data_IF_382819827028
#
_entry.id   IF_382819827028
#
_cell.length_a   1.000
_cell.length_b   1.000
_cell.length_c   1.000
_cell.angle_alpha   90.00
_cell.angle_beta   90.00
_cell.angle_gamma   90.00
#
_symmetry.space_group_name_H-M   'P 1'
#
loop_
_entity.id
_entity.type
_entity.pdbx_description
1 polymer ?
#
# COMPACT_ATOMS: atom_id res chain seq x y z
N UNK A 1 -2.19 29.39 18.18
CA UNK A 1 -2.35 29.89 16.37
C UNK A 1 -3.16 28.20 16.03
N UNK A 2 -4.28 29.13 15.68
CA UNK A 2 -5.50 27.51 15.10
C UNK A 2 -5.25 27.52 14.01
N UNK A 3 -4.59 26.42 12.82
CA UNK A 3 -4.44 26.23 11.60
C UNK A 3 -5.64 25.68 11.39
N UNK A 4 -6.58 26.40 10.12
CA UNK A 4 -7.69 25.70 9.88
C UNK A 4 -7.42 24.26 9.79
N UNK A 5 -8.61 23.74 9.75
CA UNK A 5 -8.80 22.16 9.33
C UNK A 5 -8.86 21.75 7.48
N UNK A 6 -8.12 21.02 7.09
CA UNK A 6 -8.32 21.30 5.37
C UNK A 6 -9.70 21.06 4.93
N UNK A 7 -10.20 21.68 3.79
CA UNK A 7 -11.17 21.31 3.04
C UNK A 7 -11.75 20.21 2.42
N UNK A 8 -12.29 19.43 2.34
CA UNK A 8 -13.13 18.45 1.82
C UNK A 8 -11.86 18.38 0.52
N UNK A 9 -11.94 19.37 -0.22
CA UNK A 9 -11.40 19.09 -1.63
C UNK A 9 -9.74 18.85 -1.99
N UNK A 10 -8.89 20.00 -0.30
CA UNK A 10 -8.00 19.66 -0.07
C UNK A 10 -7.63 17.84 0.35
N UNK A 11 -8.65 17.48 1.13
CA UNK A 11 -7.84 16.33 1.44
C UNK A 11 -7.88 15.29 -0.12
N UNK A 12 -9.32 15.51 -0.75
CA UNK A 12 -9.81 14.90 -1.46
C UNK A 12 -8.38 14.94 -3.09
N UNK A 13 -7.90 15.57 -3.38
CA UNK A 13 -6.87 16.12 -4.24
C UNK A 13 -5.47 15.36 -3.83
N UNK A 14 -4.88 15.47 -2.09
CA UNK A 14 -3.98 15.24 -1.46
C UNK A 14 -4.11 13.98 -1.56
N UNK A 15 -4.97 13.19 -1.01
CA UNK A 15 -5.42 11.84 -1.19
C UNK A 15 -4.86 10.98 -2.89
N UNK A 16 -5.67 11.92 -3.29
CA UNK A 16 -5.73 11.01 -4.95
C UNK A 16 -4.33 11.63 -5.50
N UNK A 17 -3.19 12.40 -5.13
CA UNK A 17 -1.98 12.64 -5.31
C UNK A 17 -1.02 11.66 -4.46
N UNK A 18 -1.20 11.03 -2.86
CA UNK A 18 -0.60 10.44 -2.61
C UNK A 18 -1.11 8.69 -2.88
N UNK A 19 -2.29 8.35 -3.09
CA UNK A 19 -2.16 6.89 -4.08
C UNK A 19 -1.99 7.19 -5.40
N UNK A 20 -1.93 7.93 -6.04
CA UNK A 20 -1.28 7.97 -7.38
C UNK A 20 0.00 7.80 -7.56
N UNK A 21 0.99 8.40 -6.43
CA UNK A 21 2.22 8.55 -6.17
C UNK A 21 2.89 6.55 -5.72
N UNK A 22 2.09 7.00 -4.14
CA UNK A 22 2.37 5.46 -3.83
C UNK A 22 2.07 4.39 -4.66
N UNK A 23 1.09 4.10 -5.61
CA UNK A 23 1.22 3.14 -6.53
C UNK A 23 2.20 2.99 -7.76
N UNK A 24 2.63 3.92 -8.18
CA UNK A 24 3.48 3.95 -9.25
C UNK A 24 4.34 3.49 -8.95
N UNK A 25 5.17 3.65 -7.68
CA UNK A 25 6.50 3.71 -7.06
C UNK A 25 6.58 2.42 -6.52
N UNK A 26 5.64 1.82 -5.80
CA UNK A 26 5.63 0.47 -5.07
C UNK A 26 5.22 0.07 -6.11
N UNK A 27 4.97 0.01 -6.73
CA UNK A 27 5.23 -0.97 -8.04
C UNK A 27 6.31 -1.69 -9.12
N UNK A 28 7.18 -0.60 -9.20
CA UNK A 28 8.40 -0.83 -9.76
C UNK A 28 9.73 -0.92 -8.48
N UNK A 29 9.15 -0.92 -7.51
CA UNK A 29 10.04 -1.19 -6.40
C UNK A 29 10.02 -2.53 -5.68
N UNK A 30 8.35 -2.83 -5.96
CA UNK A 30 7.91 -3.82 -5.46
C UNK A 30 8.39 -5.30 -6.74
N UNK A 31 8.46 -4.98 -7.95
CA UNK A 31 8.58 -5.64 -9.20
C UNK A 31 10.58 -5.92 -9.06
N UNK A 32 10.77 -4.56 -8.19
CA UNK A 32 12.51 -5.08 -8.04
C UNK A 32 12.71 -5.89 -7.04
N UNK A 33 12.25 -5.74 -6.27
CA UNK A 33 12.50 -7.25 -5.02
C UNK A 33 11.89 -8.02 -5.37
N UNK A 34 11.19 -8.55 -6.40
CA UNK A 34 10.97 -9.92 -6.93
C UNK A 34 12.07 -10.28 -7.98
N UNK A 35 13.31 -9.31 -8.01
CA UNK A 35 14.52 -9.93 -8.77
C UNK A 35 14.89 -11.29 -7.89
N UNK A 36 15.55 -11.82 -8.52
CA UNK A 36 16.58 -12.65 -7.37
C UNK A 36 17.28 -12.77 -6.81
N UNK A 37 18.30 -11.50 -6.57
CA UNK A 37 18.80 -11.13 -5.19
C UNK A 37 17.95 -10.18 -4.51
N UNK A 38 16.82 -9.93 -4.62
CA UNK A 38 16.00 -9.14 -3.89
C UNK A 38 14.68 -9.53 -3.38
N UNK A 39 14.56 -10.63 -3.97
CA UNK A 39 13.41 -11.87 -3.20
C UNK A 39 14.61 -12.64 -2.52
N UNK A 40 15.70 -13.42 -3.17
CA UNK A 40 16.36 -14.49 -1.84
C UNK A 40 16.87 -13.85 -0.23
N UNK A 41 17.26 -12.30 -0.49
CA UNK A 41 17.85 -11.70 0.53
C UNK A 41 16.61 -11.08 1.43
N UNK A 42 15.69 -10.55 0.79
CA UNK A 42 14.50 -9.36 1.03
C UNK A 42 13.11 -10.21 1.47
N UNK A 43 12.56 -9.87 -0.03
CA UNK A 43 11.65 -10.51 -0.04
C UNK A 43 10.72 -11.75 0.10
N UNK A 44 11.57 -12.29 0.08
CA UNK A 44 11.49 -14.14 0.44
C UNK A 44 10.32 -14.05 1.75
N UNK A 45 10.77 -13.34 2.71
CA UNK A 45 9.70 -13.22 3.91
C UNK A 45 8.59 -12.94 3.83
N UNK A 46 8.27 -12.27 2.94
CA UNK A 46 7.15 -11.71 2.54
C UNK A 46 6.01 -12.76 2.22
N UNK A 47 6.21 -13.30 1.21
CA UNK A 47 6.14 -14.96 1.16
C UNK A 47 6.58 -16.14 1.32
N UNK A 48 6.69 -16.03 2.69
CA UNK A 48 6.85 -17.09 3.47
C UNK A 48 5.18 -17.76 3.44
N UNK A 49 4.52 -16.95 3.56
CA UNK A 49 2.64 -17.17 3.67
C UNK A 49 2.43 -17.45 2.17
N UNK A 50 2.07 -18.58 1.90
CA UNK A 50 1.55 -18.58 -0.09
C UNK A 50 0.25 -18.82 -0.17
N UNK A 51 -0.42 -18.43 1.28
CA UNK A 51 -2.29 -18.34 1.30
C UNK A 51 -1.81 -17.19 2.28
N UNK A 52 -1.75 -15.82 2.10
CA UNK A 52 -1.39 -15.24 2.98
C UNK A 52 -3.18 -14.15 3.75
N UNK A 53 -3.07 -13.56 5.28
CA UNK A 53 -4.12 -13.33 5.69
C UNK A 53 -3.61 -12.29 6.26
N UNK A 54 -4.71 -11.21 6.34
CA UNK A 54 -5.13 -9.66 6.48
C UNK A 54 -3.77 -9.50 7.77
N UNK A 55 -3.14 -10.34 8.38
CA UNK A 55 -2.54 -10.08 9.82
C UNK A 55 -0.99 -10.25 9.10
N UNK A 56 -0.93 -10.95 8.03
CA UNK A 56 0.47 -11.19 7.35
C UNK A 56 0.73 -10.30 6.34
N UNK A 57 0.16 -8.80 6.40
CA UNK A 57 0.38 -8.44 5.30
C UNK A 57 1.36 -7.06 5.97
N UNK A 58 1.63 -6.69 7.14
CA UNK A 58 2.85 -6.06 7.49
C UNK A 58 4.04 -7.61 8.09
N UNK A 59 3.92 -8.79 7.65
CA UNK A 59 4.57 -9.65 8.01
C UNK A 59 5.66 -9.37 6.52
N UNK A 60 6.61 -9.22 6.93
CA UNK A 60 7.84 -8.64 5.99
C UNK A 60 9.48 -8.59 6.72
N UNK A 61 10.65 -8.75 5.77
CA UNK A 61 11.66 -8.01 6.32
C UNK A 61 12.09 -6.75 6.66
N UNK A 62 12.79 -6.35 7.71
CA UNK A 62 12.65 -5.17 8.15
C UNK A 62 12.99 -4.07 6.96
N UNK A 63 14.00 -4.54 6.21
CA UNK A 63 14.53 -3.63 5.18
C UNK A 63 13.68 -3.70 3.82
N UNK A 64 12.48 -4.27 3.94
CA UNK A 64 11.45 -4.75 2.99
C UNK A 64 10.72 -3.39 3.29
N UNK A 65 10.13 -3.32 4.58
CA UNK A 65 9.04 -2.38 5.36
C UNK A 65 9.78 -0.89 4.75
N UNK A 66 11.15 -0.96 5.16
CA UNK A 66 11.92 0.58 4.97
C UNK A 66 11.83 0.93 3.23
N UNK A 67 12.00 -0.04 2.55
CA UNK A 67 12.43 0.24 0.92
C UNK A 67 10.52 0.34 0.76
N UNK A 68 9.56 -0.30 0.85
CA UNK A 68 8.35 -0.39 0.81
C UNK A 68 7.45 1.11 1.42
N UNK A 69 7.88 1.67 2.36
CA UNK A 69 8.02 2.47 2.86
C UNK A 69 8.16 4.20 2.52
N UNK A 70 8.99 3.83 1.45
CA UNK A 70 9.68 5.45 0.69
C UNK A 70 8.34 5.31 -0.19
N UNK A 71 8.42 4.69 -1.15
CA UNK A 71 6.58 4.92 -1.94
C UNK A 71 5.37 5.93 -1.26
N UNK A 72 5.24 5.28 -0.20
CA UNK A 72 3.83 5.89 0.68
C UNK A 72 4.33 7.13 1.66
N UNK A 73 5.70 7.74 1.54
CA UNK A 73 6.25 8.59 2.16
C UNK A 73 6.47 10.01 1.49
N UNK A 74 6.51 9.58 -0.12
CA UNK A 74 6.62 10.16 -1.71
C UNK A 74 5.39 11.73 -1.81
N UNK A 75 3.99 11.00 -1.88
CA UNK A 75 3.18 11.49 -1.54
C UNK A 75 2.86 12.86 -0.77
N UNK A 76 3.26 12.94 0.41
CA UNK A 76 3.15 13.40 1.51
C UNK A 76 4.25 14.18 1.09
N UNK A 77 5.63 14.04 0.91
CA UNK A 77 6.34 14.62 0.69
C UNK A 77 6.65 15.89 -0.63
N UNK A 78 5.72 15.48 -1.97
CA UNK A 78 5.18 16.37 -2.63
C UNK A 78 3.79 17.47 -2.54
N UNK A 79 3.63 16.81 -1.70
CA UNK A 79 2.09 17.82 -1.37
C UNK A 79 1.56 17.38 -0.07
N UNK A 80 2.55 18.57 0.77
CA UNK A 80 2.45 18.58 2.24
C UNK A 80 0.91 18.97 2.60
N UNK A 81 0.40 18.59 3.79
CA UNK A 81 -0.79 18.93 3.95
C UNK A 81 -1.36 18.85 5.78
N UNK A 82 -2.52 18.71 6.25
CA UNK A 82 -2.47 19.05 7.97
C UNK A 82 -2.50 17.55 7.57
N UNK A 83 -1.96 17.21 9.17
CA UNK A 83 -1.89 16.07 9.88
C UNK A 83 -2.80 15.14 9.56
N UNK A 84 -3.85 15.99 9.87
CA UNK A 84 -5.45 14.74 9.84
C UNK A 84 -5.26 13.85 8.32
N UNK A 85 -5.03 14.79 7.20
CA UNK A 85 -5.12 14.18 5.72
C UNK A 85 -3.83 12.75 5.85
N UNK A 86 -2.91 13.56 6.44
CA UNK A 86 -1.45 12.56 6.27
C UNK A 86 -2.23 10.71 7.10
N UNK A 87 -2.51 11.51 8.47
CA UNK A 87 -3.48 10.16 9.28
C UNK A 87 -3.97 8.96 8.52
N UNK A 88 -5.11 9.70 8.03
CA UNK A 88 -6.46 9.08 7.02
C UNK A 88 -5.79 8.70 5.94
N UNK A 89 -4.18 9.21 5.45
CA UNK A 89 -3.61 8.78 4.41
C UNK A 89 -3.15 7.01 4.90
N UNK A 90 -2.38 7.21 5.92
CA UNK A 90 -1.80 6.10 6.18
C UNK A 90 -2.73 4.83 6.82
N UNK A 91 -3.71 5.54 7.48
CA UNK A 91 -5.05 4.65 7.76
C UNK A 91 -5.73 3.79 6.66
N UNK A 92 -5.97 4.81 5.12
CA UNK A 92 -6.47 4.45 4.18
C UNK A 92 -5.57 3.16 3.45
N UNK A 93 -4.47 3.21 3.69
CA UNK A 93 -3.37 2.62 3.18
C UNK A 93 -2.80 1.25 3.79
N UNK A 94 -3.29 1.13 5.13
CA UNK A 94 -2.94 0.37 5.63
C UNK A 94 -4.29 -0.97 5.49
N UNK A 95 -5.91 -0.50 5.43
CA UNK A 95 -6.94 -1.00 5.59
C UNK A 95 -6.40 -1.66 3.74
N UNK A 96 -6.58 -0.71 2.69
CA UNK A 96 -6.18 -1.55 1.35
C UNK A 96 -4.89 -2.67 1.63
N UNK A 97 -4.32 -2.31 2.07
CA UNK A 97 -2.47 -3.75 2.66
C UNK A 97 -3.30 -4.95 3.05
N UNK A 98 -4.43 -4.34 4.10
CA UNK A 98 -5.22 -6.01 5.18
C UNK A 98 -6.18 -6.86 3.99
N UNK A 99 -6.87 -5.61 3.31
CA UNK A 99 -7.78 -6.13 2.49
C UNK A 99 -7.09 -6.85 1.25
N UNK A 100 -6.07 -6.87 0.55
CA UNK A 100 -5.28 -6.98 -0.74
C UNK A 100 -4.78 -8.60 -0.03
N UNK A 101 -4.58 -8.77 1.48
CA UNK A 101 -3.65 -9.87 2.13
C UNK A 101 -4.68 -10.73 2.64
N UNK A 102 -6.15 -10.52 2.50
CA UNK A 102 -7.48 -11.01 3.61
C UNK A 102 -7.31 -12.37 3.19
N UNK A 103 -7.70 -12.90 1.91
CA UNK A 103 -8.14 -14.00 1.35
C UNK A 103 -9.71 -13.61 0.76
N UNK A 104 -10.19 -12.44 1.17
CA UNK A 104 -11.38 -12.09 1.19
C UNK A 104 -12.12 -11.49 0.15
N UNK A 105 -12.26 -11.89 -1.00
CA UNK A 105 -13.20 -10.78 -2.02
C UNK A 105 -14.52 -10.40 -1.65
N UNK A 106 -14.82 -9.59 -0.74
CA UNK A 106 -15.51 -9.19 -0.09
C UNK A 106 -16.43 -7.63 -1.57
N UNK A 107 -17.82 -8.18 -1.59
CA UNK A 107 -18.18 -7.28 -2.89
C UNK A 107 -18.61 -5.39 -2.15
N UNK A 108 -18.41 -5.63 -0.91
CA UNK A 108 -18.53 -4.15 -0.63
C UNK A 108 -16.33 -3.21 -1.03
N UNK A 109 -16.08 -3.86 -1.22
CA UNK A 109 -14.95 -3.30 -1.02
C UNK A 109 -14.39 -2.38 -2.38
N UNK A 110 -14.17 -0.96 -1.97
CA UNK A 110 -13.90 0.23 -2.86
C UNK A 110 -12.68 -0.39 -3.81
N UNK A 111 -12.07 -0.69 -3.58
CA UNK A 111 -10.51 -1.67 -4.26
C UNK A 111 -11.51 -2.05 -5.63
N UNK A 112 -12.40 -3.36 -5.48
CA UNK A 112 -13.49 -3.62 -6.67
C UNK A 112 -13.77 -2.78 -7.58
N UNK A 113 -14.30 -1.41 -7.28
CA UNK A 113 -15.19 -0.48 -8.15
C UNK A 113 -13.72 0.42 -9.16
N UNK A 114 -12.66 0.58 -8.77
CA UNK A 114 -11.40 1.42 -9.46
C UNK A 114 -11.02 0.16 -10.56
N UNK A 115 -10.82 0.89 -12.04
CA UNK A 115 -10.16 0.09 -12.97
C UNK A 115 -8.68 -0.45 -12.74
N UNK A 116 -8.55 -1.38 -13.24
CA UNK A 116 -7.13 -1.88 -13.04
C UNK A 116 -6.34 -2.25 -11.54
N UNK A 117 -7.54 -1.82 -10.69
CA UNK A 117 -6.51 -2.58 -8.73
C UNK A 117 -6.72 -3.82 -9.06
N UNK A 118 -5.68 -4.62 -8.56
CA UNK A 118 -5.91 -6.26 -8.22
C UNK A 118 -6.60 -6.36 -6.81
N UNK A 119 -7.20 -7.41 -7.11
CA UNK A 119 -7.81 -7.49 -5.50
C UNK A 119 -7.15 -8.58 -4.66
N UNK A 120 -7.55 -9.51 -3.49
CA UNK A 120 -6.99 -10.12 -2.74
C UNK A 120 -6.36 -11.79 -3.60
N UNK A 121 -7.27 -11.78 -4.54
CA UNK A 121 -7.80 -12.96 -5.45
C UNK A 121 -6.00 -13.00 -6.29
N UNK A 122 -6.01 -12.02 -6.73
CA UNK A 122 -4.71 -11.82 -7.91
C UNK A 122 -3.42 -12.24 -6.52
N UNK A 123 -3.38 -11.27 -5.75
CA UNK A 123 -2.34 -11.47 -4.65
C UNK A 123 -1.95 -12.36 -3.98
N UNK A 124 -3.21 -13.02 -4.09
CA UNK A 124 -3.07 -14.73 -3.51
C UNK A 124 -1.91 -15.68 -4.33
N UNK A 125 -2.82 -15.25 -5.97
CA UNK A 125 -1.79 -16.33 -6.70
C UNK A 125 -0.65 -15.89 -6.65
N UNK A 126 -0.28 -14.58 -6.63
CA UNK A 126 1.06 -13.71 -6.35
C UNK A 126 2.22 -14.21 -5.38
N UNK A 127 1.88 -14.69 -4.65
CA UNK A 127 2.19 -15.19 -3.12
C UNK A 127 2.58 -16.74 -3.27
N UNK A 128 1.85 -16.99 -3.97
CA UNK A 128 1.78 -18.52 -4.22
C UNK A 128 2.46 -18.84 -5.10
N UNK A 129 3.30 -18.46 -6.13
CA UNK A 129 4.49 -18.53 -7.60
C UNK A 129 5.56 -17.68 -7.32
#
# INVERSE_FOLDING_TARGET
TSLPLPSLWEILLQLGTYFIVEDYFNYWIHRFLHCKWGYENIHKVHHEYTAPIGFAAPYAHWLEILILGIPSAIGPAIAPGHMVTFWLWIALRQIGAIETHSGYDLPWTITKYIPFMSGPDYHDYHHYV
#
